data_IF_643877161036
#
_entry.id   IF_643877161036
#
_cell.length_a   1.000
_cell.length_b   1.000
_cell.length_c   1.000
_cell.angle_alpha   90.00
_cell.angle_beta   90.00
_cell.angle_gamma   90.00
#
_symmetry.space_group_name_H-M   'P 1'
#
loop_
_entity.id
_entity.type
_entity.pdbx_description
1 polymer ?
#
# COMPACT_ATOMS: atom_id res chain seq x y z
N UNK A 1 -9.76 -12.16 -11.96
CA UNK A 1 -8.55 -12.42 -12.41
C UNK A 1 -7.35 -13.86 -11.72
N UNK A 2 -7.16 -13.85 -12.88
CA UNK A 2 -5.90 -15.43 -12.32
C UNK A 2 -4.37 -14.68 -11.65
N UNK A 3 -4.23 -14.85 -10.53
CA UNK A 3 -3.61 -14.06 -9.39
C UNK A 3 -1.75 -15.06 -10.00
N UNK A 4 -1.77 -16.21 -10.15
CA UNK A 4 -0.52 -17.00 -11.13
C UNK A 4 -0.18 -16.47 -12.56
N UNK A 5 -1.40 -15.98 -13.31
CA UNK A 5 -1.25 -15.72 -14.67
C UNK A 5 0.12 -13.98 -14.22
N UNK A 6 -0.90 -13.12 -13.42
CA UNK A 6 -0.53 -11.90 -12.72
C UNK A 6 1.30 -12.25 -12.48
N UNK A 7 1.33 -12.69 -11.98
CA UNK A 7 2.93 -13.41 -11.07
C UNK A 7 3.63 -13.48 -12.04
N UNK A 8 3.63 -13.98 -13.01
CA UNK A 8 4.49 -14.44 -14.29
C UNK A 8 4.56 -13.12 -14.77
N UNK A 9 3.79 -12.58 -15.36
CA UNK A 9 3.49 -11.30 -16.12
C UNK A 9 4.48 -10.41 -15.93
N UNK A 10 4.56 -9.97 -14.11
CA UNK A 10 5.13 -9.11 -13.58
C UNK A 10 6.29 -9.19 -12.45
N UNK A 11 6.45 -10.56 -12.43
CA UNK A 11 7.41 -10.39 -11.53
C UNK A 11 8.81 -10.17 -12.20
N UNK A 12 9.83 -9.45 -11.34
CA UNK A 12 11.11 -9.39 -12.07
C UNK A 12 12.25 -10.03 -11.09
N UNK A 13 14.00 -10.51 -11.59
CA UNK A 13 14.94 -11.23 -11.22
C UNK A 13 14.84 -10.76 -9.93
N UNK A 14 15.16 -9.24 -9.65
CA UNK A 14 15.45 -8.73 -8.56
C UNK A 14 14.93 -8.51 -7.34
N UNK A 15 13.24 -8.93 -7.59
CA UNK A 15 12.45 -9.04 -6.08
C UNK A 15 12.51 -10.26 -5.79
N UNK A 16 12.16 -9.70 -4.49
CA UNK A 16 12.40 -10.94 -3.42
C UNK A 16 11.19 -11.75 -3.35
N UNK A 17 10.33 -11.60 -3.94
CA UNK A 17 9.06 -12.70 -4.50
C UNK A 17 10.01 -13.76 -5.73
N UNK A 18 10.73 -13.31 -6.44
CA UNK A 18 11.50 -14.39 -6.73
C UNK A 18 11.70 -16.07 -6.54
N UNK A 19 12.12 -15.56 -5.45
CA UNK A 19 12.41 -17.10 -4.70
C UNK A 19 11.56 -17.84 -5.01
N UNK A 20 10.03 -17.49 -4.69
CA UNK A 20 9.35 -18.58 -4.97
C UNK A 20 8.46 -18.54 -6.22
N UNK A 21 9.53 -18.48 -7.32
CA UNK A 21 8.82 -18.79 -8.92
C UNK A 21 8.74 -20.42 -9.08
N UNK A 22 9.56 -20.59 -8.35
CA UNK A 22 9.75 -22.46 -8.89
C UNK A 22 8.47 -23.29 -8.28
N UNK A 23 8.28 -23.03 -7.12
CA UNK A 23 7.04 -23.61 -6.19
C UNK A 23 6.21 -22.89 -6.82
N UNK A 24 5.78 -21.78 -7.19
CA UNK A 24 4.34 -21.20 -8.22
C UNK A 24 4.18 -21.75 -9.34
N UNK A 25 5.37 -22.41 -10.02
CA UNK A 25 5.00 -22.85 -11.11
C UNK A 25 4.91 -24.50 -11.16
N UNK A 26 5.96 -24.73 -9.80
CA UNK A 26 5.33 -26.37 -9.88
C UNK A 26 4.07 -27.08 -9.02
N UNK A 27 3.29 -26.05 -8.83
CA UNK A 27 2.43 -26.00 -7.36
C UNK A 27 1.13 -27.52 -8.25
N UNK A 28 0.95 -27.27 -9.56
CA UNK A 28 0.12 -28.37 -9.67
C UNK A 28 0.70 -29.44 -10.35
N UNK A 29 2.39 -29.44 -10.26
CA UNK A 29 3.23 -31.10 -10.40
C UNK A 29 3.23 -31.37 -9.45
N UNK A 30 3.48 -33.23 -9.65
CA UNK A 30 4.03 -33.96 -8.63
C UNK A 30 5.07 -34.60 -9.20
N UNK A 31 5.83 -35.22 -8.26
CA UNK A 31 6.66 -35.90 -8.45
C UNK A 31 6.39 -37.27 -8.64
N UNK A 32 6.70 -38.36 -9.60
CA UNK A 32 6.50 -39.92 -9.51
C UNK A 32 7.85 -40.20 -9.92
N UNK A 33 8.62 -41.21 -9.33
CA UNK A 33 9.70 -41.93 -9.62
C UNK A 33 9.75 -42.79 -10.69
N UNK A 34 8.49 -42.97 -11.57
CA UNK A 34 8.43 -44.02 -12.55
C UNK A 34 8.08 -43.18 -13.95
N UNK A 35 7.91 -41.80 -13.91
CA UNK A 35 7.21 -41.02 -15.08
C UNK A 35 7.71 -39.39 -14.81
N UNK A 36 8.55 -39.39 -13.50
CA UNK A 36 9.26 -37.97 -13.78
C UNK A 36 7.73 -36.79 -13.01
N UNK A 37 7.92 -35.77 -13.73
CA UNK A 37 6.84 -34.64 -13.43
C UNK A 37 5.86 -34.75 -13.95
N UNK A 38 4.72 -35.31 -13.32
CA UNK A 38 3.17 -34.92 -13.93
C UNK A 38 2.24 -33.83 -13.60
N UNK A 39 1.50 -33.06 -14.46
CA UNK A 39 0.65 -32.33 -13.87
C UNK A 39 -0.46 -33.12 -13.06
N UNK A 40 -0.95 -32.88 -12.12
CA UNK A 40 -2.08 -34.06 -11.41
C UNK A 40 -2.81 -32.96 -10.51
N UNK A 41 -3.06 -32.24 -10.66
CA UNK A 41 -3.56 -31.20 -9.76
C UNK A 41 -3.80 -29.92 -10.86
N UNK A 42 -5.76 -29.40 -10.50
CA UNK A 42 -6.24 -28.53 -11.77
C UNK A 42 -6.12 -26.97 -10.15
N UNK A 43 -5.61 -26.65 -9.60
CA UNK A 43 -5.42 -25.57 -8.58
C UNK A 43 -5.69 -24.35 -9.21
N UNK A 44 -6.50 -23.86 -8.63
CA UNK A 44 -7.21 -22.49 -9.91
C UNK A 44 -7.06 -21.23 -8.21
N UNK A 45 -6.31 -20.32 -9.19
CA UNK A 45 -5.97 -18.86 -8.11
C UNK A 45 -6.67 -17.40 -8.66
N UNK A 46 -7.72 -17.92 -8.63
CA UNK A 46 -8.75 -16.69 -8.61
C UNK A 46 -9.33 -15.60 -7.82
N UNK A 47 -9.43 -14.30 -7.81
CA UNK A 47 -10.06 -13.45 -7.46
C UNK A 47 -10.71 -12.08 -8.12
N UNK A 48 -11.63 -12.01 -7.45
CA UNK A 48 -12.40 -10.67 -7.98
C UNK A 48 -11.81 -9.37 -7.95
N UNK A 49 -11.63 -8.83 -6.79
CA UNK A 49 -11.16 -7.77 -6.17
C UNK A 49 -9.97 -7.72 -5.01
N UNK A 50 -9.64 -6.76 -4.64
CA UNK A 50 -8.35 -6.48 -3.98
C UNK A 50 -9.07 -6.93 -2.14
N UNK A 51 -10.24 -6.61 -2.13
CA UNK A 51 -10.51 -7.02 -1.18
C UNK A 51 -11.16 -8.70 -0.64
N UNK A 52 -11.54 -9.09 -1.78
CA UNK A 52 -11.28 -11.20 -1.49
C UNK A 52 -9.67 -11.35 -1.79
N UNK A 53 -8.94 -10.66 -2.43
CA UNK A 53 -7.88 -10.80 -1.64
C UNK A 53 -6.91 -10.69 -0.46
N UNK A 54 -7.35 -9.35 0.20
CA UNK A 54 -7.17 -9.45 1.55
C UNK A 54 -7.86 -10.77 3.12
N UNK A 55 -8.77 -10.46 2.19
CA UNK A 55 -9.98 -11.56 2.71
C UNK A 55 -9.49 -13.02 2.95
N UNK A 56 -8.88 -13.46 1.53
CA UNK A 56 -8.16 -14.96 1.61
C UNK A 56 -6.58 -14.70 2.55
N UNK A 57 -5.94 -13.51 2.62
CA UNK A 57 -4.87 -13.54 3.29
C UNK A 57 -5.12 -13.41 4.53
N UNK A 58 -6.61 -13.01 5.00
CA UNK A 58 -6.90 -13.21 6.92
C UNK A 58 -6.98 -14.50 6.66
N UNK A 59 -7.75 -15.40 5.73
CA UNK A 59 -8.30 -16.61 6.19
C UNK A 59 -6.70 -17.70 5.97
N UNK A 60 -5.69 -17.56 5.12
CA UNK A 60 -4.45 -17.96 5.67
C UNK A 60 -4.06 -18.27 7.06
N UNK A 61 -4.30 -16.56 7.71
CA UNK A 61 -3.32 -16.71 8.82
C UNK A 61 -4.57 -17.26 9.91
N UNK A 62 -6.03 -17.40 9.86
CA UNK A 62 -6.50 -18.39 10.71
C UNK A 62 -5.31 -20.00 11.27
N UNK A 63 -5.43 -19.96 12.85
CA UNK A 63 -5.34 -20.89 12.97
C UNK A 63 -5.88 -22.52 12.70
N UNK A 64 -6.25 -22.79 11.82
CA UNK A 64 -7.28 -24.35 11.55
C UNK A 64 -6.13 -23.94 10.50
N UNK A 65 -5.88 -23.54 9.86
CA UNK A 65 -5.17 -23.49 8.11
C UNK A 65 -4.06 -24.47 7.92
N UNK A 66 -3.76 -25.47 7.16
CA UNK A 66 -2.74 -25.81 7.25
C UNK A 66 -2.31 -25.77 5.51
N UNK A 67 -0.64 -25.89 5.81
CA UNK A 67 0.00 -25.06 4.70
C UNK A 67 0.78 -26.03 3.37
N UNK A 68 -0.87 -26.84 2.93
CA UNK A 68 -0.23 -27.65 1.46
C UNK A 68 0.06 -26.90 0.78
N UNK A 69 0.55 -27.32 -0.14
CA UNK A 69 1.05 -26.60 -1.36
C UNK A 69 0.29 -26.04 -2.48
N UNK A 70 -0.64 -26.17 -2.63
CA UNK A 70 -1.82 -24.84 -2.82
C UNK A 70 -1.91 -23.92 -1.69
N UNK A 71 -2.36 -23.74 -0.38
CA UNK A 71 -2.21 -22.50 1.05
C UNK A 71 -0.76 -21.82 0.61
N UNK A 72 0.48 -22.82 0.53
CA UNK A 72 1.32 -22.00 0.87
C UNK A 72 1.71 -21.34 -0.80
N UNK A 73 1.20 -21.77 -1.83
CA UNK A 73 0.90 -21.09 -3.21
C UNK A 73 0.28 -19.63 -3.44
N UNK A 74 -0.96 -19.83 -2.90
CA UNK A 74 -1.82 -18.75 -2.23
C UNK A 74 -1.28 -17.72 -1.39
N UNK A 75 -0.63 -18.09 -0.47
CA UNK A 75 0.42 -17.11 0.60
C UNK A 75 0.95 -16.31 -0.18
N UNK A 76 2.12 -17.21 -1.46
CA UNK A 76 3.08 -16.02 -2.06
C UNK A 76 2.14 -15.04 -3.27
N UNK A 77 1.28 -15.64 -3.72
CA UNK A 77 0.39 -15.12 -5.07
C UNK A 77 -0.42 -14.06 -4.33
N UNK A 78 -0.65 -13.84 -2.87
CA UNK A 78 -1.68 -12.80 -2.10
C UNK A 78 -0.50 -12.11 -1.68
N UNK A 79 0.34 -12.05 -0.95
CA UNK A 79 1.53 -11.38 -0.65
C UNK A 79 2.26 -10.45 -1.67
N UNK A 80 2.24 -11.24 -2.97
CA UNK A 80 3.10 -10.40 -4.44
C UNK A 80 1.89 -9.68 -4.70
N UNK A 81 0.95 -9.91 -4.98
CA UNK A 81 -0.21 -8.69 -5.70
C UNK A 81 -0.43 -7.87 -4.61
N UNK A 82 -0.40 -7.77 -3.36
CA UNK A 82 -0.97 -6.30 -2.44
C UNK A 82 0.53 -5.65 -2.44
N UNK A 83 1.56 -6.34 -2.05
CA UNK A 83 2.39 -5.50 -1.83
C UNK A 83 2.99 -5.07 -3.22
N UNK A 84 2.39 -5.07 -4.84
CA UNK A 84 2.56 -4.91 -6.17
C UNK A 84 1.84 -3.59 -6.40
N UNK A 85 0.37 -3.88 -5.44
CA UNK A 85 -0.35 -2.70 -5.46
C UNK A 85 -0.30 -1.57 -4.13
N UNK A 86 0.98 -2.07 -3.42
CA UNK A 86 1.60 -1.11 -2.73
C UNK A 86 0.66 -1.14 -0.76
N UNK A 87 0.06 -2.21 -0.90
CA UNK A 87 -0.29 -2.62 0.66
C UNK A 87 0.83 -2.94 1.78
N UNK A 88 0.91 -2.41 2.60
CA UNK A 88 1.41 -2.63 3.92
C UNK A 88 0.04 -3.12 5.10
N UNK A 89 0.60 -3.75 5.89
CA UNK A 89 -0.06 -4.27 7.05
C UNK A 89 0.41 -3.58 7.86
N UNK A 90 -0.20 -2.95 8.83
CA UNK A 90 0.03 -2.08 10.02
C UNK A 90 1.16 -3.21 10.96
N UNK A 91 0.49 -4.07 11.59
CA UNK A 91 0.83 -4.74 12.44
C UNK A 91 2.64 -5.05 12.39
N UNK A 92 2.63 -5.54 10.51
CA UNK A 92 3.74 -6.37 10.45
C UNK A 92 4.08 -5.86 8.89
N UNK A 93 4.61 -4.23 9.16
CA UNK A 93 5.19 -3.89 7.75
C UNK A 93 5.73 -4.36 6.27
N UNK A 94 6.28 -5.55 7.10
CA UNK A 94 7.01 -6.28 5.80
C UNK A 94 6.71 -7.36 5.51
N UNK A 95 5.77 -7.73 6.09
CA UNK A 95 4.78 -9.21 5.43
C UNK A 95 4.74 -9.18 4.09
N UNK A 96 3.93 -8.23 3.17
CA UNK A 96 3.89 -8.41 2.01
C UNK A 96 5.13 -8.47 1.42
N UNK A 97 6.05 -7.44 1.39
CA UNK A 97 7.45 -7.46 0.60
C UNK A 97 8.42 -8.54 1.09
N UNK A 98 8.37 -8.96 2.37
CA UNK A 98 9.45 -9.95 2.44
C UNK A 98 8.59 -11.37 3.17
N UNK A 99 7.77 -12.11 2.77
CA UNK A 99 7.18 -12.82 3.14
C UNK A 99 7.90 -14.11 3.35
N UNK A 100 8.10 -15.17 4.46
CA UNK A 100 8.80 -16.40 5.05
C UNK A 100 9.01 -17.37 3.72
N UNK A 101 9.73 -17.95 3.69
CA UNK A 101 9.79 -19.36 3.58
C UNK A 101 8.78 -20.51 3.20
N UNK A 102 8.73 -21.11 4.74
CA UNK A 102 7.67 -21.01 5.35
C UNK A 102 6.17 -20.41 5.99
N UNK A 103 5.16 -20.05 5.22
CA UNK A 103 4.10 -19.11 5.90
C UNK A 103 4.08 -19.22 7.06
N UNK A 104 4.08 -20.84 7.78
CA UNK A 104 3.82 -20.79 9.49
C UNK A 104 4.64 -20.43 10.37
N UNK A 105 5.62 -19.87 9.81
CA UNK A 105 6.98 -18.92 10.62
C UNK A 105 6.33 -17.72 10.80
N UNK A 106 5.16 -16.90 9.68
CA UNK A 106 4.86 -16.05 10.41
C UNK A 106 3.20 -16.02 10.83
N UNK A 107 2.17 -17.05 10.31
CA UNK A 107 0.64 -17.11 10.35
C UNK A 107 0.91 -17.87 12.06
N UNK A 108 1.75 -18.33 12.59
CA UNK A 108 1.81 -18.96 13.40
C UNK A 108 2.97 -18.19 14.42
N UNK A 109 4.01 -18.18 14.09
CA UNK A 109 4.96 -17.82 15.04
C UNK A 109 5.02 -15.96 15.58
N UNK A 110 4.78 -15.47 14.12
CA UNK A 110 5.24 -14.21 14.55
C UNK A 110 3.84 -13.35 14.84
N UNK A 111 2.77 -13.96 14.20
CA UNK A 111 1.21 -13.31 15.06
C UNK A 111 1.17 -13.78 16.18
N UNK A 112 1.96 -15.48 16.63
CA UNK A 112 1.67 -15.61 18.17
C UNK A 112 2.59 -14.86 18.98
N UNK A 113 3.50 -14.35 18.78
CA UNK A 113 4.69 -13.68 19.70
C UNK A 113 4.19 -12.32 19.28
N UNK A 114 3.61 -11.61 18.53
CA UNK A 114 2.82 -10.41 18.47
C UNK A 114 1.52 -10.56 19.26
N UNK A 115 0.87 -11.56 19.73
CA UNK A 115 -0.23 -11.36 20.32
C UNK A 115 0.25 -11.57 21.80
N UNK A 116 1.44 -12.34 22.25
CA UNK A 116 2.12 -12.14 23.79
C UNK A 116 2.85 -10.81 24.26
N UNK A 117 3.62 -10.03 23.23
CA UNK A 117 4.02 -8.95 23.00
C UNK A 117 2.73 -7.54 23.61
N UNK A 118 1.59 -7.86 23.38
CA UNK A 118 0.33 -7.37 23.43
C UNK A 118 -0.35 -7.57 24.94
N UNK A 119 0.20 -8.67 25.72
CA UNK A 119 -0.20 -9.05 26.76
C UNK A 119 -1.75 -9.88 26.71
N UNK A 120 -1.83 -10.30 25.02
CA UNK A 120 -3.04 -11.28 24.75
C UNK A 120 -2.74 -12.61 24.87
N UNK A 121 -1.73 -13.02 26.23
CA UNK A 121 -1.77 -14.28 26.66
C UNK A 121 -1.88 -15.01 27.67
N UNK A 122 -2.21 -16.26 28.45
CA UNK A 122 -2.53 -16.74 29.24
C UNK A 122 -0.91 -17.71 29.49
N UNK A 123 -0.03 -17.09 30.77
CA UNK A 123 1.19 -17.28 30.51
C UNK A 123 1.72 -18.17 29.68
N UNK A 124 2.29 -17.43 28.20
CA UNK A 124 2.55 -17.80 27.01
C UNK A 124 1.86 -18.64 26.40
N UNK A 125 1.01 -18.80 26.52
CA UNK A 125 -0.29 -19.83 25.91
C UNK A 125 -0.54 -18.59 25.32
N UNK A 126 -1.30 -18.91 23.84
CA UNK A 126 -2.18 -17.94 23.22
C UNK A 126 -3.66 -19.09 22.22
N UNK A 127 -4.67 -18.43 23.58
CA UNK A 127 -5.83 -19.09 22.56
C UNK A 127 -6.07 -19.13 21.18
N UNK A 128 -6.59 -19.58 20.52
CA UNK A 128 -7.17 -19.64 19.16
C UNK A 128 -8.24 -18.40 19.09
N UNK A 129 -9.01 -18.49 19.99
CA UNK A 129 -9.86 -17.19 19.63
C UNK A 129 -9.28 -15.73 19.63
N UNK A 130 -8.41 -15.80 20.31
CA UNK A 130 -7.44 -14.89 20.30
C UNK A 130 -6.56 -14.57 19.32
N UNK A 131 -6.00 -15.05 18.81
CA UNK A 131 -5.51 -15.72 17.63
C UNK A 131 -6.53 -15.03 16.40
N UNK A 132 -7.69 -15.53 16.29
CA UNK A 132 -9.03 -15.25 14.98
C UNK A 132 -9.59 -13.81 15.02
N UNK A 133 -9.79 -13.30 16.38
CA UNK A 133 -9.79 -11.76 16.85
C UNK A 133 -8.80 -10.76 15.98
N UNK A 134 -7.46 -11.35 16.24
CA UNK A 134 -6.25 -10.22 15.92
C UNK A 134 -6.08 -10.27 14.38
N UNK A 135 -6.61 -11.42 14.31
CA UNK A 135 -6.24 -11.60 12.64
C UNK A 135 -7.31 -11.02 11.83
N UNK A 136 -8.38 -10.96 12.19
CA UNK A 136 -9.60 -10.23 11.71
C UNK A 136 -9.17 -8.62 12.06
N UNK A 137 -8.45 -8.40 12.49
CA UNK A 137 -8.65 -6.70 12.60
C UNK A 137 -7.29 -6.06 11.91
N UNK A 138 -6.75 -7.15 11.40
CA UNK A 138 -5.26 -6.83 10.96
C UNK A 138 -5.21 -5.29 9.51
N UNK A 139 -4.27 -4.76 9.81
CA UNK A 139 -4.87 -3.29 9.80
C UNK A 139 -4.43 -3.27 7.50
N UNK A 140 -4.66 -3.07 6.89
CA UNK A 140 -4.38 -3.00 5.64
C UNK A 140 -4.06 -1.58 5.10
N UNK A 141 -3.18 -1.37 5.38
CA UNK A 141 -3.20 0.13 4.32
C UNK A 141 -2.32 0.81 3.40
N UNK A 142 -2.72 0.81 2.09
CA UNK A 142 -2.40 1.06 0.99
C UNK A 142 -1.31 2.49 0.50
N UNK A 143 0.42 1.90 0.40
CA UNK A 143 1.04 2.87 0.45
C UNK A 143 0.36 3.70 -0.97
N UNK A 144 -0.02 4.75 -0.85
CA UNK A 144 -0.84 6.02 -2.31
C UNK A 144 0.18 6.26 -3.20
N UNK A 145 1.50 6.79 -2.65
CA UNK A 145 2.40 7.31 -2.95
C UNK A 145 3.49 7.09 -3.24
N UNK A 146 3.89 7.61 -4.46
CA UNK A 146 5.38 6.80 -4.59
C UNK A 146 6.51 7.52 -3.99
N UNK A 147 6.02 8.90 -4.26
CA UNK A 147 6.73 10.10 -3.04
C UNK A 147 6.97 9.61 -1.40
N UNK A 148 8.02 9.13 -1.25
CA UNK A 148 8.00 9.65 0.54
C UNK A 148 7.52 10.29 1.50
N UNK A 149 6.52 10.73 2.05
CA UNK A 149 5.72 11.63 3.14
C UNK A 149 6.94 11.29 4.19
N UNK A 150 7.85 12.48 4.02
CA UNK A 150 8.79 12.70 5.56
C UNK A 150 7.70 12.81 6.66
N UNK A 151 8.11 12.52 8.04
CA UNK A 151 7.47 13.01 9.37
C UNK A 151 6.82 14.02 9.25
N UNK A 152 8.17 15.47 9.15
CA UNK A 152 8.47 16.47 9.19
C UNK A 152 6.76 16.82 8.55
N UNK A 153 6.61 16.62 6.84
CA UNK A 153 5.66 16.78 6.25
C UNK A 153 4.57 16.57 6.54
N UNK A 154 4.40 15.05 6.96
CA UNK A 154 3.25 14.67 7.96
C UNK A 154 2.52 15.30 8.89
N UNK A 155 3.45 15.50 9.70
CA UNK A 155 2.73 16.37 10.93
C UNK A 155 2.17 17.58 10.28
N UNK A 156 2.76 18.14 9.30
CA UNK A 156 2.50 19.94 8.80
C UNK A 156 0.96 19.22 8.31
N UNK A 157 0.56 18.06 7.35
CA UNK A 157 -1.02 17.77 7.19
C UNK A 157 -1.79 17.26 8.25
N UNK A 158 -1.33 16.67 8.98
CA UNK A 158 -1.88 16.74 10.36
C UNK A 158 -2.25 17.83 10.95
N UNK A 159 -1.89 18.87 10.97
CA UNK A 159 -2.08 20.41 11.57
C UNK A 159 -2.83 20.92 10.64
N UNK A 160 -2.89 20.91 9.78
CA UNK A 160 -3.90 21.62 8.53
C UNK A 160 -5.32 20.56 8.66
N UNK A 161 -5.08 19.82 8.83
CA UNK A 161 -6.54 18.64 8.54
C UNK A 161 -7.54 18.46 9.54
N UNK A 162 -8.81 18.97 9.04
CA UNK A 162 -9.81 19.37 10.19
C UNK A 162 -9.80 17.30 10.82
N UNK A 163 -9.81 16.40 10.46
CA UNK A 163 -9.23 15.11 10.96
C UNK A 163 -8.31 14.49 11.44
N UNK A 164 -7.25 14.89 11.99
CA UNK A 164 -6.16 14.73 12.26
C UNK A 164 -5.58 13.71 11.51
N UNK A 165 -6.05 12.76 10.71
CA UNK A 165 -5.31 11.41 10.17
C UNK A 165 -4.32 11.83 9.30
N UNK A 166 -3.44 10.51 9.76
CA UNK A 166 -1.75 10.03 8.53
C UNK A 166 -2.49 10.78 7.03
N UNK A 167 -1.50 11.32 6.58
CA UNK A 167 -1.92 11.56 4.89
C UNK A 167 -1.78 10.59 4.67
N UNK A 168 -1.06 9.12 4.36
CA UNK A 168 -1.31 7.78 3.97
C UNK A 168 -2.48 7.53 3.92
N UNK A 169 -3.37 7.49 4.91
CA UNK A 169 -4.41 6.90 5.33
C UNK A 169 -6.13 7.52 4.70
N UNK A 170 -5.50 8.76 3.72
CA UNK A 170 -6.34 9.58 3.45
C UNK A 170 -6.54 8.88 1.53
N UNK A 171 -8.14 8.87 1.10
CA UNK A 171 -8.53 8.43 0.10
C UNK A 171 -7.78 9.63 -0.99
N UNK A 172 -7.76 9.20 -2.04
CA UNK A 172 -6.84 9.61 -3.39
C UNK A 172 -7.76 11.15 -3.14
N UNK A 173 -8.50 11.25 -3.64
CA UNK A 173 -8.83 12.86 -3.98
C UNK A 173 -9.16 13.88 -2.81
N UNK A 174 -9.10 13.03 -1.45
CA UNK A 174 -8.85 13.72 -0.25
C UNK A 174 -7.28 14.22 -0.16
N UNK A 175 -6.53 13.06 -0.55
CA UNK A 175 -5.14 13.45 -0.79
C UNK A 175 -4.89 15.01 -1.46
N UNK A 176 -5.27 14.52 -2.71
CA UNK A 176 -5.12 15.79 -3.49
C UNK A 176 -5.36 17.49 -3.50
N UNK A 177 -6.67 17.25 -2.51
CA UNK A 177 -6.80 18.19 -1.71
C UNK A 177 -6.39 18.78 -0.96
N UNK A 178 -5.82 17.95 0.28
CA UNK A 178 -4.69 18.27 1.11
C UNK A 178 -3.41 18.70 0.75
N UNK A 179 -3.10 17.86 -0.18
CA UNK A 179 -2.04 19.07 -0.50
C UNK A 179 -1.91 20.00 -1.52
N UNK A 180 -2.94 20.26 -1.95
CA UNK A 180 -3.27 21.90 -2.36
C UNK A 180 -3.69 22.91 -1.49
N UNK A 181 -4.25 22.01 0.33
CA UNK A 181 -4.33 23.11 0.93
C UNK A 181 -2.92 23.42 1.67
N UNK A 182 -2.26 22.17 1.73
CA UNK A 182 -1.30 22.36 2.31
C UNK A 182 0.22 23.16 1.59
N UNK A 183 0.10 23.11 0.29
CA UNK A 183 0.59 24.49 -0.60
C UNK A 183 0.57 25.74 -0.37
N UNK A 184 -1.18 25.87 -0.57
CA UNK A 184 -1.24 26.93 0.62
C UNK A 184 -1.00 27.43 1.72
N UNK A 185 -1.01 26.69 2.66
CA UNK A 185 -0.60 27.28 3.83
C UNK A 185 0.62 27.45 4.03
N UNK A 186 1.38 27.04 3.27
CA UNK A 186 3.32 26.85 3.62
C UNK A 186 3.93 27.94 2.69
N UNK A 187 2.71 28.39 1.23
CA UNK A 187 3.03 29.77 0.81
C UNK A 187 2.60 30.96 1.57
N UNK A 188 1.64 30.75 2.49
CA UNK A 188 0.81 31.98 2.57
C UNK A 188 1.19 32.24 4.03
N UNK A 189 2.54 33.56 4.67
CA UNK A 189 3.06 34.32 5.45
C UNK A 189 2.34 35.41 5.75
N UNK A 190 1.71 36.00 6.25
CA UNK A 190 0.86 36.78 7.07
C UNK A 190 -0.19 37.13 6.06
N UNK A 191 -0.71 36.45 5.56
CA UNK A 191 -2.02 36.74 4.44
C UNK A 191 -1.99 36.97 3.02
N UNK A 192 -0.51 36.88 2.94
CA UNK A 192 0.39 37.32 1.76
C UNK A 192 1.02 35.93 0.74
N UNK A 193 1.06 35.78 -0.14
CA UNK A 193 1.52 34.41 -1.04
C UNK A 193 3.35 34.98 -1.08
N UNK A 194 3.80 34.31 -0.51
CA UNK A 194 5.60 34.13 -0.84
C UNK A 194 5.53 33.56 -2.27
N UNK A 195 6.93 33.49 -2.71
CA UNK A 195 7.90 33.10 -4.06
C UNK A 195 9.22 32.72 -3.51
N UNK A 196 9.02 31.38 -2.95
CA UNK A 196 10.07 30.88 -2.74
C UNK A 196 11.26 31.07 -4.06
N UNK A 197 12.55 30.69 -3.76
CA UNK A 197 13.30 30.41 -5.01
C UNK A 197 13.89 29.60 -5.34
N UNK A 198 12.39 28.76 -6.24
CA UNK A 198 12.55 27.26 -6.92
C UNK A 198 13.72 27.00 -7.43
N UNK A 199 14.58 27.94 -8.26
CA UNK A 199 15.92 27.43 -8.78
C UNK A 199 16.72 26.97 -8.22
N UNK A 200 17.08 26.97 -7.10
CA UNK A 200 17.78 26.60 -5.73
C UNK A 200 17.87 25.26 -5.84
N UNK A 201 16.48 24.62 -5.84
CA UNK A 201 16.50 23.16 -5.02
C UNK A 201 15.79 22.12 -6.47
N UNK A 202 15.25 23.09 -7.59
CA UNK A 202 14.27 22.15 -8.31
C UNK A 202 14.78 22.10 -9.97
N UNK A 203 15.98 22.89 -9.78
CA UNK A 203 16.66 22.58 -11.20
C UNK A 203 15.96 23.35 -12.52
N UNK A 204 14.61 24.03 -12.23
CA UNK A 204 13.81 24.76 -13.31
C UNK A 204 12.79 23.88 -13.81
N UNK A 205 12.61 22.55 -13.34
CA UNK A 205 11.56 21.39 -13.16
C UNK A 205 10.23 22.52 -12.53
N UNK A 206 10.09 23.08 -11.12
CA UNK A 206 9.59 23.48 -10.70
C UNK A 206 9.45 25.27 -10.60
N UNK A 207 8.14 26.24 -10.84
CA UNK A 207 8.65 27.38 -10.88
C UNK A 207 7.29 27.80 -10.14
N UNK A 208 7.22 29.19 -9.73
CA UNK A 208 5.99 29.89 -9.19
C UNK A 208 4.89 29.46 -10.13
N UNK A 209 4.73 29.39 -11.46
CA UNK A 209 3.93 29.50 -12.69
C UNK A 209 3.55 28.42 -12.81
N UNK A 210 4.28 27.10 -12.25
CA UNK A 210 3.55 25.08 -12.07
C UNK A 210 3.17 25.36 -10.90
N UNK A 211 3.36 26.21 -9.73
CA UNK A 211 3.16 25.63 -8.20
C UNK A 211 1.40 26.20 -8.61
N UNK A 212 1.41 27.35 -9.04
CA UNK A 212 -0.03 28.24 -9.10
C UNK A 212 -0.83 27.02 -10.02
N UNK A 213 -0.36 27.04 -10.94
CA UNK A 213 -0.94 26.05 -12.29
C UNK A 213 -1.91 24.93 -11.52
N UNK A 214 -0.68 23.76 -10.74
CA UNK A 214 -1.57 22.80 -10.18
C UNK A 214 -2.77 23.23 -9.34
N UNK A 215 -2.13 24.33 -8.26
CA UNK A 215 -3.11 24.56 -7.33
C UNK A 215 -4.47 24.83 -8.28
N UNK A 216 -4.19 25.66 -8.77
CA UNK A 216 -6.16 26.06 -9.43
C UNK A 216 -6.61 24.99 -10.06
N UNK A 217 -5.80 24.02 -10.68
CA UNK A 217 -6.44 22.68 -11.35
C UNK A 217 -7.11 21.93 -10.11
N UNK A 218 -6.20 22.18 -9.23
CA UNK A 218 -6.97 21.21 -7.66
C UNK A 218 -7.59 21.57 -7.02
N UNK A 219 -8.36 22.49 -7.16
CA UNK A 219 -9.48 23.42 -6.75
C UNK A 219 -10.99 22.52 -7.12
N UNK A 220 -10.89 21.94 -7.83
CA UNK A 220 -12.17 21.23 -7.80
C UNK A 220 -12.59 19.75 -7.14
N UNK A 221 -11.09 19.49 -6.60
CA UNK A 221 -11.29 18.30 -5.31
C UNK A 221 -12.06 19.40 -3.97
N UNK A 222 -10.93 19.97 -4.02
CA UNK A 222 -11.43 21.14 -2.65
C UNK A 222 -12.76 21.69 -2.37
N UNK A 223 -13.54 21.68 -3.62
CA UNK A 223 -14.96 22.32 -3.59
C UNK A 223 -16.10 21.33 -3.70
N UNK A 224 -17.51 21.82 -3.02
CA UNK A 224 -18.13 20.42 -3.48
C UNK A 224 -19.81 20.72 -4.64
N UNK A 225 -19.51 22.16 -5.50
CA UNK A 225 -19.97 22.53 -6.33
C UNK A 225 -20.76 21.33 -7.42
N UNK A 226 -21.45 21.65 -8.07
CA UNK A 226 -21.73 20.41 -9.14
C UNK A 226 -20.89 20.77 -10.13
N UNK A 227 -20.40 21.81 -10.44
CA UNK A 227 -19.38 21.61 -11.10
C UNK A 227 -18.04 20.95 -11.26
N UNK A 228 -17.55 21.42 -10.00
CA UNK A 228 -16.55 20.60 -9.05
C UNK A 228 -16.45 19.32 -9.27
N UNK A 229 -17.53 18.66 -9.12
CA UNK A 229 -17.66 17.53 -8.53
C UNK A 229 -17.71 16.92 -10.18
N UNK A 230 -18.49 17.53 -11.18
CA UNK A 230 -17.99 16.85 -12.67
C UNK A 230 -16.92 17.12 -12.95
N UNK A 231 -16.11 18.13 -12.82
CA UNK A 231 -14.82 17.99 -13.24
C UNK A 231 -13.98 17.12 -12.84
N UNK A 232 -14.37 16.78 -11.39
CA UNK A 232 -13.31 15.59 -11.13
C UNK A 232 -13.45 14.39 -11.05
N UNK A 233 -14.70 13.89 -11.98
CA UNK A 233 -15.29 12.52 -12.65
C UNK A 233 -14.55 12.76 -13.83
N UNK A 234 -13.98 13.48 -14.22
CA UNK A 234 -13.29 13.51 -15.46
C UNK A 234 -12.07 12.92 -15.91
N UNK A 235 -11.26 13.21 -14.00
CA UNK A 235 -9.96 12.44 -14.04
C UNK A 235 -9.99 11.03 -14.18
N UNK A 236 -9.25 10.31 -14.57
CA UNK A 236 -8.75 8.64 -14.36
C UNK A 236 -8.15 8.64 -12.96
N UNK A 237 -7.85 7.52 -12.67
CA UNK A 237 -7.32 6.74 -11.27
C UNK A 237 -5.53 7.45 -11.71
N UNK A 238 -5.09 6.82 -12.73
CA UNK A 238 -3.65 6.73 -13.32
C UNK A 238 -3.48 8.25 -13.22
N UNK A 239 -4.14 9.25 -14.19
CA UNK A 239 -3.78 10.79 -13.66
C UNK A 239 -4.30 11.38 -12.07
N UNK A 240 -4.91 10.98 -11.18
CA UNK A 240 -5.17 11.24 -9.82
C UNK A 240 -3.97 10.83 -9.06
N UNK A 241 -3.45 9.15 -9.29
CA UNK A 241 -2.16 8.97 -8.42
C UNK A 241 -1.19 10.06 -8.78
N UNK A 242 -0.63 10.59 -10.77
CA UNK A 242 0.64 11.26 -10.91
C UNK A 242 0.14 12.71 -10.30
N UNK A 243 -0.98 13.08 -9.54
CA UNK A 243 -1.65 14.01 -9.30
C UNK A 243 -1.22 14.33 -7.52
N UNK A 244 -1.10 13.22 -7.09
CA UNK A 244 -0.38 13.04 -5.44
C UNK A 244 1.07 13.32 -5.70
N UNK A 245 1.64 12.09 -6.66
CA UNK A 245 3.30 12.26 -6.77
C UNK A 245 3.50 13.63 -6.85
N UNK A 246 3.03 13.78 -8.09
CA UNK A 246 3.47 15.14 -8.73
C UNK A 246 3.57 16.58 -7.23
N UNK A 247 2.14 16.11 -6.68
CA UNK A 247 2.04 17.32 -6.13
C UNK A 247 2.79 17.35 -4.40
N UNK A 248 3.05 15.83 -4.30
CA UNK A 248 3.67 15.99 -3.19
C UNK A 248 5.10 16.18 -3.61
N UNK A 249 5.80 16.31 -4.64
CA UNK A 249 7.20 16.23 -5.33
C UNK A 249 7.31 18.23 -5.35
N UNK A 250 6.08 18.87 -5.43
CA UNK A 250 5.79 20.31 -5.09
C UNK A 250 5.93 20.44 -3.53
N UNK A 251 5.63 20.10 -2.63
CA UNK A 251 5.45 20.29 -1.31
C UNK A 251 6.78 19.93 -0.82
N UNK A 252 7.33 18.68 -1.12
CA UNK A 252 9.02 18.88 -0.73
C UNK A 252 10.07 19.72 -1.17
N UNK A 253 9.68 20.45 -1.96
CA UNK A 253 10.56 21.69 -2.85
C UNK A 253 9.98 22.82 -2.03
N UNK A 254 9.05 23.36 -1.70
CA UNK A 254 8.08 24.22 -1.56
C UNK A 254 8.89 24.47 0.63
N UNK A 255 8.95 23.07 1.04
CA UNK A 255 9.25 22.49 2.63
C UNK A 255 10.55 22.81 2.60
N UNK A 256 11.71 22.28 1.41
CA UNK A 256 13.07 22.91 1.80
C UNK A 256 13.52 24.37 1.68
N UNK A 257 12.47 25.11 0.94
CA UNK A 257 12.82 26.72 0.48
C UNK A 257 12.54 27.62 1.63
N UNK A 258 11.27 27.18 2.16
CA UNK A 258 10.93 28.19 3.20
C UNK A 258 11.65 27.18 4.57
N UNK A 259 12.57 26.23 4.89
CA UNK A 259 13.15 25.96 6.19
C UNK A 259 13.84 27.35 6.69
#
# INVERSE_FOLDING_TARGET
MDLKEFYFQNIKESEYHHRFLNSVKKVNYTYNLFTGEEETQDYQFEIYDVEEAITKFKELCQPDVNFSPENKCWFYLITYYLNTLGYEIKEFPRILARPPAEPADFTYGEIRNRIIALGGDDNGTVRYATRRAFVAELTFMQKSCNIEVSDSINQKFIEISTRQASFNCMHTDEKIAEIANLIENMLKQDGKFITPEYEKVCCGFIDDTIVKNYRKQMQCFRHCTDEAIAERKTYSEEQKTFLVDYGLTIVKAIHELIK
#
